data_IF_341445617322
#
_entry.id   IF_341445617322
#
_cell.length_a   1.000
_cell.length_b   1.000
_cell.length_c   1.000
_cell.angle_alpha   90.00
_cell.angle_beta   90.00
_cell.angle_gamma   90.00
#
_symmetry.space_group_name_H-M   'P 1'
#
loop_
_entity.id
_entity.type
_entity.pdbx_description
1 polymer ?
#
# COMPACT_ATOMS: atom_id res chain seq x y z
N UNK A 1 9.62 17.82 6.65
CA UNK A 1 9.28 16.16 6.26
C UNK A 1 8.00 16.22 5.91
N UNK A 2 8.31 15.42 4.44
CA UNK A 2 6.95 15.61 4.05
C UNK A 2 6.24 14.54 4.40
N UNK A 3 4.89 14.36 4.73
CA UNK A 3 3.49 13.84 4.86
C UNK A 3 3.50 12.38 4.07
N UNK A 4 3.90 11.45 4.65
CA UNK A 4 3.87 9.99 3.71
C UNK A 4 2.78 8.99 4.13
N UNK A 5 1.68 8.25 3.20
CA UNK A 5 0.76 7.87 3.71
C UNK A 5 0.88 6.36 3.66
N UNK A 6 0.64 5.20 4.39
CA UNK A 6 0.13 3.93 4.44
C UNK A 6 -0.93 3.79 4.23
N UNK A 7 -1.96 3.22 3.52
CA UNK A 7 -3.24 2.86 3.90
C UNK A 7 -3.44 1.71 3.68
N UNK A 8 -4.25 1.11 4.89
CA UNK A 8 -5.14 -0.48 5.07
C UNK A 8 -6.04 -0.21 5.15
N UNK A 9 -6.97 -1.18 4.13
CA UNK A 9 -8.48 -1.46 3.88
C UNK A 9 -8.69 -3.08 4.08
N UNK A 10 -9.63 -3.41 5.00
CA UNK A 10 -9.61 -4.48 5.31
C UNK A 10 -11.43 -4.67 6.20
N UNK A 11 -12.82 -5.12 6.02
CA UNK A 11 -13.80 -4.89 6.40
C UNK A 11 -13.80 -5.95 7.75
N UNK A 12 -12.98 -6.56 7.94
CA UNK A 12 -12.91 -7.33 9.40
C UNK A 12 -12.08 -6.90 10.12
N UNK A 13 -12.59 -6.35 11.21
CA UNK A 13 -12.13 -5.15 11.95
C UNK A 13 -10.44 -6.24 12.95
N UNK A 14 -11.01 -7.50 13.14
CA UNK A 14 -9.28 -7.97 13.04
C UNK A 14 -8.31 -8.33 12.95
N UNK A 15 -8.68 -8.27 11.23
CA UNK A 15 -7.89 -8.52 10.18
C UNK A 15 -6.85 -7.39 10.05
N UNK A 16 -7.38 -6.00 9.85
CA UNK A 16 -7.33 -5.09 9.47
C UNK A 16 -6.30 -4.54 11.16
N UNK A 17 -6.60 -4.62 12.24
CA UNK A 17 -5.73 -4.57 13.68
C UNK A 17 -4.70 -5.56 13.37
N UNK A 18 -4.83 -6.46 12.77
CA UNK A 18 -3.63 -7.40 12.80
C UNK A 18 -2.37 -6.51 11.76
N UNK A 19 -3.07 -6.08 10.86
CA UNK A 19 -2.28 -5.18 9.75
C UNK A 19 -1.55 -4.25 10.29
N UNK A 20 -2.59 -3.45 11.29
CA UNK A 20 -1.66 -1.78 11.92
C UNK A 20 -0.90 -2.46 12.80
N UNK A 21 -1.10 -3.70 13.39
CA UNK A 21 0.28 -4.14 14.63
C UNK A 21 1.34 -4.36 14.15
N UNK A 22 1.18 -5.31 12.65
CA UNK A 22 2.22 -5.59 11.84
C UNK A 22 3.37 -4.78 11.54
N UNK A 23 2.50 -3.33 11.07
CA UNK A 23 3.14 -2.23 10.94
C UNK A 23 3.35 -1.03 11.19
N UNK A 24 3.12 -0.95 12.68
CA UNK A 24 3.80 -0.07 13.31
C UNK A 24 5.00 0.40 13.86
N UNK A 25 5.83 -1.01 13.15
CA UNK A 25 7.32 -0.36 12.34
C UNK A 25 7.70 0.82 12.19
N UNK A 26 6.90 1.23 11.40
CA UNK A 26 6.63 2.61 10.46
C UNK A 26 6.09 3.75 11.00
N UNK A 27 5.06 3.45 12.19
CA UNK A 27 4.30 4.29 12.33
C UNK A 27 5.19 5.52 13.38
N UNK A 28 6.66 5.70 13.48
CA UNK A 28 7.33 6.78 13.65
C UNK A 28 7.37 8.02 12.74
N UNK A 29 7.21 7.51 11.29
CA UNK A 29 7.76 8.34 10.32
C UNK A 29 6.81 8.39 9.64
N UNK A 30 6.37 7.44 8.95
CA UNK A 30 4.89 7.94 8.06
C UNK A 30 3.42 7.29 8.66
N UNK A 31 2.45 8.13 8.40
CA UNK A 31 1.51 7.98 8.91
C UNK A 31 0.40 6.40 8.14
N UNK A 32 0.58 6.32 9.23
CA UNK A 32 -0.22 4.45 8.63
C UNK A 32 -2.02 4.67 9.23
N UNK A 33 -2.98 5.11 7.88
CA UNK A 33 -4.19 4.68 8.36
C UNK A 33 -4.87 3.46 8.02
N UNK A 34 -6.49 3.73 8.54
CA UNK A 34 -6.97 2.54 8.33
C UNK A 34 -8.57 2.51 7.95
N UNK A 35 -9.07 1.87 6.88
CA UNK A 35 -10.34 2.06 6.32
C UNK A 35 -11.23 0.45 6.62
N UNK A 36 -11.92 0.80 6.60
CA UNK A 36 -13.04 -0.39 7.14
C UNK A 36 -13.71 -0.79 5.83
N UNK A 37 -13.98 -0.19 4.34
CA UNK A 37 -14.29 -0.21 3.55
C UNK A 37 -13.49 0.45 1.94
N UNK A 38 -14.10 0.11 0.64
CA UNK A 38 -12.82 0.62 0.05
C UNK A 38 -13.79 2.13 -0.12
N UNK A 39 -14.98 2.64 -0.16
CA UNK A 39 -15.31 3.98 -0.02
C UNK A 39 -14.81 5.05 0.80
N UNK A 40 -14.34 4.19 2.10
CA UNK A 40 -13.42 4.82 3.42
C UNK A 40 -12.23 5.24 2.52
N UNK A 41 -11.66 4.25 1.90
CA UNK A 41 -10.62 4.78 1.46
C UNK A 41 -10.22 5.60 0.30
N UNK A 42 -11.21 5.25 -0.81
CA UNK A 42 -11.93 6.53 -1.81
C UNK A 42 -11.93 8.00 -0.71
N UNK A 43 -12.98 8.08 0.26
CA UNK A 43 -13.21 9.22 0.40
C UNK A 43 -11.71 10.17 1.45
N UNK A 44 -10.86 9.02 2.15
CA UNK A 44 -9.65 9.66 2.23
C UNK A 44 -8.64 9.84 1.79
N UNK A 45 -8.49 9.02 0.52
CA UNK A 45 -7.92 10.03 -0.74
C UNK A 45 -7.76 11.27 -1.47
N UNK A 46 -8.83 11.62 -1.30
CA UNK A 46 -9.74 12.94 -1.77
C UNK A 46 -9.23 13.83 -0.69
N UNK A 47 -9.76 13.62 0.73
CA UNK A 47 -8.71 14.65 2.45
C UNK A 47 -7.42 14.50 1.47
N UNK A 48 -6.48 13.46 1.31
CA UNK A 48 -5.21 13.58 1.23
C UNK A 48 -4.32 14.59 0.29
N UNK A 49 -5.11 14.15 -1.17
CA UNK A 49 -5.30 14.61 -2.15
C UNK A 49 -5.25 16.16 -1.68
N UNK A 50 -6.14 16.94 -1.53
CA UNK A 50 -6.50 18.51 -1.04
C UNK A 50 -5.45 19.06 0.28
N UNK A 51 -5.16 18.23 0.82
CA UNK A 51 -3.93 18.47 2.18
C UNK A 51 -2.62 18.26 1.28
N UNK A 52 -2.24 17.80 -0.15
CA UNK A 52 -0.89 17.52 -0.86
C UNK A 52 -0.21 16.90 0.00
N UNK A 53 -0.59 16.02 0.56
CA UNK A 53 -0.18 14.39 1.68
C UNK A 53 0.39 13.24 0.34
N UNK A 54 1.57 13.40 0.22
CA UNK A 54 1.83 11.68 -0.33
C UNK A 54 0.76 10.42 -0.03
N UNK A 55 0.78 9.42 -0.83
CA UNK A 55 -0.01 8.37 -0.77
C UNK A 55 1.13 7.25 -1.53
N UNK A 56 1.85 6.54 -0.52
CA UNK A 56 2.99 5.64 -1.14
C UNK A 56 2.39 4.23 -1.20
N UNK A 57 1.26 3.82 -0.31
CA UNK A 57 1.07 2.40 -0.44
C UNK A 57 -0.40 2.24 -0.06
N UNK A 58 -1.19 1.44 -0.88
CA UNK A 58 -2.71 1.14 -0.18
C UNK A 58 -2.59 -0.36 -0.37
N UNK A 59 -2.69 -0.94 0.55
CA UNK A 59 -2.61 -2.34 1.56
C UNK A 59 -4.13 -2.60 1.31
N UNK A 60 -5.10 -3.87 0.29
CA UNK A 60 -6.21 -3.94 0.87
C UNK A 60 -6.12 -5.41 0.95
N UNK A 61 -7.39 -5.79 1.53
CA UNK A 61 -8.23 -7.01 1.19
C UNK A 61 -8.78 -7.02 0.00
N UNK A 62 -8.87 -8.45 -0.43
CA UNK A 62 -10.00 -8.51 -1.80
C UNK A 62 -11.48 -9.12 -1.91
N UNK A 63 -11.79 -9.27 -1.05
CA UNK A 63 -12.87 -9.93 -0.12
C UNK A 63 -13.69 -9.16 0.55
N UNK A 64 -14.50 -7.77 0.01
CA UNK A 64 -14.97 -6.77 1.00
C UNK A 64 -16.92 -6.75 0.02
N UNK A 65 -17.10 -6.36 1.21
CA UNK A 65 -19.08 -5.67 0.45
C UNK A 65 -19.18 -4.41 -0.62
N UNK A 66 -19.53 -4.23 -1.23
CA UNK A 66 -20.28 -3.52 -2.19
C UNK A 66 -18.92 -3.50 -3.36
N UNK A 67 -17.85 -2.86 -2.77
CA UNK A 67 -16.37 -2.78 -3.80
C UNK A 67 -14.89 -3.73 -3.29
N UNK A 68 -14.74 -4.61 -4.29
CA UNK A 68 -13.95 -5.43 -3.84
C UNK A 68 -12.63 -4.79 -4.00
N UNK A 69 -11.61 -4.89 -3.33
CA UNK A 69 -9.92 -5.15 -3.31
C UNK A 69 -9.83 -4.55 -4.66
N UNK A 70 -9.46 -5.83 -5.46
CA UNK A 70 -9.27 -5.17 -6.90
C UNK A 70 -10.21 -4.41 -7.55
N UNK A 71 -11.38 -3.93 -7.26
CA UNK A 71 -11.95 -2.99 -8.03
C UNK A 71 -11.41 -1.79 -7.49
N UNK A 72 -10.97 -1.45 -6.02
CA UNK A 72 -10.78 -0.61 -5.84
C UNK A 72 -9.33 -0.15 -6.04
N UNK A 73 -8.49 -1.00 -6.30
CA UNK A 73 -6.94 -0.80 -6.74
C UNK A 73 -6.99 -0.35 -8.10
N UNK A 74 -7.90 -1.06 -8.79
CA UNK A 74 -8.38 -0.94 -10.49
C UNK A 74 -8.79 1.00 -10.85
N UNK A 75 -9.62 1.34 -9.70
CA UNK A 75 -10.03 2.53 -9.55
C UNK A 75 -8.61 3.30 -9.35
N UNK A 76 -8.21 3.18 -8.79
CA UNK A 76 -7.03 3.82 -8.17
C UNK A 76 -5.95 3.96 -8.99
N UNK A 77 -5.35 3.17 -9.56
CA UNK A 77 -4.70 3.03 -11.11
C UNK A 77 -4.89 3.67 -12.34
N UNK A 78 -6.49 3.79 -12.46
CA UNK A 78 -6.92 4.93 -13.42
C UNK A 78 -7.10 6.63 -12.89
N UNK A 79 -6.51 6.71 -11.63
CA UNK A 79 -6.57 8.11 -10.99
C UNK A 79 -5.31 8.62 -11.52
N UNK A 80 -4.99 9.39 -12.10
CA UNK A 80 -3.56 10.70 -12.49
C UNK A 80 -3.43 10.92 -11.32
N UNK A 81 -3.82 11.21 -10.03
CA UNK A 81 -3.49 11.61 -8.78
C UNK A 81 -2.53 10.86 -7.99
N UNK A 82 -2.36 9.56 -8.62
CA UNK A 82 -2.38 8.31 -7.67
C UNK A 82 -1.52 7.18 -8.69
N UNK A 83 -1.05 7.55 -9.65
CA UNK A 83 -0.27 6.74 -10.99
C UNK A 83 0.74 5.99 -10.20
N UNK A 84 1.83 6.44 -9.08
CA UNK A 84 2.76 6.04 -8.47
C UNK A 84 2.94 5.31 -7.09
N UNK A 85 1.33 5.37 -6.96
CA UNK A 85 0.97 4.95 -5.87
C UNK A 85 1.10 3.52 -5.98
N UNK A 86 1.60 2.64 -4.73
CA UNK A 86 2.39 1.03 -4.62
C UNK A 86 0.83 0.30 -4.28
N UNK A 87 0.41 -0.92 -4.54
CA UNK A 87 -0.86 -1.37 -4.37
C UNK A 87 -0.41 -2.76 -3.92
N UNK A 88 -0.67 -3.37 -3.07
CA UNK A 88 -0.86 -4.61 -2.36
C UNK A 88 -2.24 -5.17 -1.99
N UNK A 89 -2.11 -6.61 -2.60
CA UNK A 89 -3.30 -7.19 -2.14
C UNK A 89 -2.94 -7.97 -1.12
N UNK A 90 -3.96 -8.41 -0.05
CA UNK A 90 -3.88 -9.42 0.77
C UNK A 90 -5.24 -9.92 0.59
N UNK A 91 -4.76 -11.41 0.65
CA UNK A 91 -6.04 -12.48 -0.10
C UNK A 91 -6.30 -13.81 0.47
N UNK A 92 -6.86 -14.17 1.10
CA UNK A 92 -7.56 -15.66 1.40
C UNK A 92 -7.41 -16.70 0.84
N UNK A 93 -8.22 -16.45 -0.32
CA UNK A 93 -8.32 -17.15 -1.24
C UNK A 93 -8.59 -16.51 -2.89
N UNK A 94 -7.44 -15.93 -3.49
CA UNK A 94 -7.49 -15.72 -4.59
C UNK A 94 -7.43 -16.68 -6.09
N UNK A 95 -8.25 -16.88 -6.48
CA UNK A 95 -8.21 -17.92 -7.83
C UNK A 95 -7.00 -17.49 -8.87
N UNK A 96 -6.57 -18.27 -9.21
CA UNK A 96 -5.13 -17.53 -10.40
C UNK A 96 -5.90 -16.77 -11.39
N UNK A 97 -6.95 -16.97 -11.69
CA UNK A 97 -7.60 -15.73 -12.68
C UNK A 97 -8.11 -14.42 -11.96
N UNK A 98 -8.01 -14.91 -10.93
CA UNK A 98 -8.16 -13.46 -9.96
C UNK A 98 -7.28 -12.21 -9.71
N UNK A 99 -6.34 -13.14 -9.37
CA UNK A 99 -4.99 -12.68 -9.32
C UNK A 99 -4.13 -12.26 -10.40
N UNK A 100 -4.14 -12.68 -11.60
CA UNK A 100 -4.14 -12.30 -13.09
C UNK A 100 -4.89 -10.93 -13.47
N UNK A 101 -6.10 -10.98 -13.24
CA UNK A 101 -6.84 -9.92 -13.43
C UNK A 101 -6.68 -8.44 -12.53
N UNK A 102 -6.17 -8.89 -11.37
CA UNK A 102 -5.11 -7.74 -10.37
C UNK A 102 -4.44 -7.01 -10.85
N UNK A 103 -3.12 -7.39 -11.61
CA UNK A 103 -2.03 -7.99 -12.30
C UNK A 103 -2.36 -6.85 -13.60
N UNK A 104 -3.10 -7.02 -14.29
CA UNK A 104 -3.31 -6.19 -15.80
C UNK A 104 -4.12 -4.75 -15.57
N UNK A 105 -5.54 -5.89 -14.45
CA UNK A 105 -6.34 -4.30 -14.70
C UNK A 105 -6.08 -3.16 -13.21
N UNK A 106 -5.76 -3.70 -12.30
CA UNK A 106 -5.06 -3.05 -10.96
C UNK A 106 -3.61 -2.45 -11.23
N UNK A 107 -2.86 -3.15 -12.05
CA UNK A 107 -1.45 -2.79 -11.63
C UNK A 107 -0.94 -3.06 -10.07
N UNK A 108 -1.40 -4.19 -9.77
CA UNK A 108 -0.68 -4.65 -8.68
C UNK A 108 0.89 -4.73 -8.62
N UNK A 109 1.18 -4.31 -7.51
CA UNK A 109 2.66 -3.88 -7.18
C UNK A 109 2.81 -5.87 -6.70
N UNK A 110 2.57 -5.81 -6.08
CA UNK A 110 2.80 -7.24 -5.52
C UNK A 110 1.00 -7.57 -4.54
N UNK A 111 1.36 -8.93 -4.23
CA UNK A 111 0.28 -9.74 -3.02
C UNK A 111 0.58 -10.91 -1.96
N UNK A 112 0.39 -10.72 -1.23
CA UNK A 112 0.00 -12.04 0.00
C UNK A 112 -1.06 -12.86 0.22
N UNK A 113 -0.51 -14.14 0.40
CA UNK A 113 -1.63 -15.00 1.00
C UNK A 113 -2.21 -14.67 2.09
N UNK A 114 -3.65 -14.66 2.94
CA UNK A 114 -3.73 -14.84 4.16
C UNK A 114 -3.38 -16.50 4.56
N UNK A 115 -3.08 -16.69 5.69
CA UNK A 115 -2.35 -15.93 6.81
C UNK A 115 -1.19 -15.57 6.48
N UNK A 116 -0.64 -14.41 6.30
CA UNK A 116 0.96 -13.49 6.02
C UNK A 116 1.56 -14.28 6.76
N UNK A 117 3.16 -13.85 7.09
CA UNK A 117 3.98 -14.18 7.32
C UNK A 117 4.35 -12.53 8.02
N UNK A 118 4.01 -11.71 9.39
CA UNK A 118 4.36 -10.85 9.80
C UNK A 118 5.58 -10.09 9.24
N UNK A 119 6.76 -10.72 9.22
CA UNK A 119 8.07 -10.70 8.90
C UNK A 119 7.92 -10.14 7.09
N UNK A 120 7.42 -11.16 6.30
CA UNK A 120 7.26 -11.29 4.50
C UNK A 120 6.52 -9.82 4.74
N UNK A 121 5.14 -9.32 5.16
CA UNK A 121 4.40 -8.02 5.27
C UNK A 121 5.22 -7.10 5.51
N UNK A 122 6.19 -7.25 6.51
CA UNK A 122 7.43 -5.44 6.89
C UNK A 122 8.30 -5.26 5.42
N UNK A 123 9.09 -6.52 5.27
CA UNK A 123 9.65 -6.36 4.15
C UNK A 123 9.26 -5.91 2.51
N UNK A 124 8.26 -6.65 2.28
CA UNK A 124 7.36 -6.26 1.30
C UNK A 124 7.11 -4.56 0.91
N UNK A 125 6.69 -3.98 2.59
CA UNK A 125 6.14 -2.77 2.15
C UNK A 125 7.56 -1.96 2.15
N UNK A 126 8.30 -2.48 3.37
CA UNK A 126 9.47 -1.63 3.22
C UNK A 126 10.23 -1.45 1.98
N UNK A 127 10.27 -2.47 0.70
CA UNK A 127 10.97 -2.38 -0.63
C UNK A 127 9.80 -1.09 -1.11
N UNK A 128 8.56 -1.78 -1.69
CA UNK A 128 7.75 -0.94 -1.86
C UNK A 128 7.82 0.30 -1.39
N UNK A 129 8.12 1.32 -0.54
CA UNK A 129 8.35 2.52 0.40
C UNK A 129 9.44 2.78 -0.56
N UNK A 130 10.43 2.17 -0.27
CA UNK A 130 11.86 3.06 -1.05
C UNK A 130 11.53 2.59 -2.43
N UNK A 131 11.15 2.43 -3.10
CA UNK A 131 10.63 2.19 -4.34
C UNK A 131 10.00 3.30 -4.70
N UNK A 132 8.94 3.72 -3.95
CA UNK A 132 7.52 4.69 -4.11
C UNK A 132 8.33 6.10 -3.51
N UNK A 133 9.31 6.23 -2.75
CA UNK A 133 9.89 7.72 -2.21
C UNK A 133 10.76 8.34 -3.52
N UNK A 134 12.00 7.02 -3.81
CA UNK A 134 12.92 7.11 -4.74
C UNK A 134 12.16 7.55 -6.39
N UNK A 135 11.06 6.88 -6.32
CA UNK A 135 10.35 7.73 -8.22
C UNK A 135 9.62 8.50 -7.74
N UNK A 136 9.86 8.89 -6.73
CA UNK A 136 8.74 10.11 -6.38
C UNK A 136 9.34 11.02 -6.67
N UNK A 137 11.14 11.24 -6.40
CA UNK A 137 11.70 12.33 -6.21
C UNK A 137 12.22 12.62 -4.88
N UNK A 138 11.56 12.32 -3.99
CA UNK A 138 11.66 12.81 -2.36
C UNK A 138 12.96 12.24 -1.81
N UNK A 139 13.33 13.25 -0.89
CA UNK A 139 14.57 13.13 -0.26
C UNK A 139 14.37 12.12 0.67
N UNK A 140 15.06 10.75 0.15
CA UNK A 140 15.28 9.66 1.01
C UNK A 140 16.26 9.71 2.44
N UNK A 141 17.07 10.87 2.72
CA UNK A 141 17.62 10.78 3.53
C UNK A 141 16.94 10.71 5.04
N UNK A 142 15.50 11.45 5.38
CA UNK A 142 15.12 10.96 6.39
C UNK A 142 14.55 9.44 6.71
N UNK A 143 14.12 9.42 5.57
CA UNK A 143 13.48 7.93 5.24
C UNK A 143 14.53 6.83 5.86
N UNK A 144 16.07 7.13 5.49
CA UNK A 144 17.00 5.98 5.64
C UNK A 144 16.61 4.72 6.45
N UNK A 145 16.37 4.71 7.80
CA UNK A 145 16.20 3.91 9.02
C UNK A 145 15.04 3.10 8.38
N UNK A 146 14.14 3.67 7.86
CA UNK A 146 13.11 2.47 7.32
C UNK A 146 12.99 1.68 6.18
N UNK A 147 13.96 2.30 5.10
CA UNK A 147 14.18 2.07 3.68
C UNK A 147 14.52 0.49 3.87
N UNK A 148 14.53 -0.18 2.51
CA UNK A 148 15.35 -1.19 2.30
C UNK A 148 16.31 -1.32 1.81
N UNK A 149 18.10 -1.06 2.22
CA UNK A 149 19.09 -0.58 1.34
C UNK A 149 19.28 -1.24 0.24
N UNK A 150 18.97 -2.78 0.22
CA UNK A 150 19.64 -3.27 -0.79
C UNK A 150 18.85 -3.00 -2.34
N UNK A 151 17.45 -2.55 -1.99
CA UNK A 151 16.28 -1.69 -3.48
C UNK A 151 16.82 -0.30 -3.44
N UNK A 152 17.36 -0.15 -2.27
CA UNK A 152 17.86 1.55 -2.66
C UNK A 152 18.95 2.08 -3.16
N UNK A 153 20.20 0.83 -2.83
CA UNK A 153 20.76 0.91 -3.85
C UNK A 153 20.82 0.61 -4.99
N UNK A 154 19.71 -0.35 -5.69
CA UNK A 154 19.59 -0.62 -6.69
C UNK A 154 18.94 0.33 -7.44
N UNK A 155 18.12 1.00 -6.96
CA UNK A 155 17.39 2.08 -7.56
C UNK A 155 18.33 3.27 -7.82
N UNK A 156 19.03 4.04 -6.99
CA UNK A 156 20.01 4.91 -6.71
C UNK A 156 21.21 4.71 -7.93
N UNK A 157 22.05 3.48 -8.03
CA UNK A 157 23.36 2.97 -9.04
C UNK A 157 22.71 3.71 -10.23
N UNK A 158 24.16 4.70 -10.59
CA UNK A 158 24.34 5.44 -11.99
C UNK A 158 24.42 4.63 -12.77
#
# INVERSE_FOLDING_TARGET
>A
MEKINIICVDDEREVLDSVMRDLDYFSDIFNIEECESAFECLDLLEELDAEQEYVAIIISDHVMPEKSGVELLTEIALDSRFTGTKKLLLTGLATQADTIKAINNAKLDHFLEKVWDPDELLQTVKELLTEYIVEQGIDYDEYMEKLDAPTLYRLIRP
#
